data_IF_964411991325
#
_entry.id   IF_964411991325
#
_cell.length_a   1.000
_cell.length_b   1.000
_cell.length_c   1.000
_cell.angle_alpha   90.00
_cell.angle_beta   90.00
_cell.angle_gamma   90.00
#
_symmetry.space_group_name_H-M   'P 1'
#
loop_
_entity.id
_entity.type
_entity.pdbx_description
1 polymer ?
#
# COMPACT_ATOMS: atom_id res chain seq x y z
N UNK A 1 23.28 23.07 -1.23
CA UNK A 1 22.39 22.81 -2.01
C UNK A 1 21.74 24.03 -3.03
N UNK A 2 22.26 24.08 -4.41
CA UNK A 2 21.91 25.60 -4.94
C UNK A 2 20.74 25.76 -5.40
N UNK A 3 19.94 27.00 -5.35
CA UNK A 3 18.63 27.67 -6.24
C UNK A 3 19.12 26.35 -7.41
N UNK A 4 19.71 27.57 -7.91
CA UNK A 4 20.07 26.54 -9.70
C UNK A 4 19.56 25.61 -10.07
N UNK A 5 20.91 24.29 -9.44
CA UNK A 5 20.86 22.88 -9.18
C UNK A 5 19.66 22.55 -8.80
N UNK A 6 18.43 22.91 -8.13
CA UNK A 6 17.22 22.27 -7.42
C UNK A 6 16.44 22.48 -8.40
N UNK A 7 16.30 23.65 -9.15
CA UNK A 7 15.44 24.01 -10.31
C UNK A 7 16.08 22.95 -11.92
N UNK A 8 17.18 22.72 -12.15
CA UNK A 8 17.48 22.07 -12.90
C UNK A 8 16.80 20.17 -12.52
N UNK A 9 17.42 19.64 -11.83
CA UNK A 9 16.64 18.24 -10.98
C UNK A 9 15.20 18.57 -11.31
N UNK A 10 14.06 19.54 -11.04
CA UNK A 10 12.66 19.68 -10.85
C UNK A 10 13.12 19.48 -12.71
N UNK A 11 13.59 20.30 -13.41
CA UNK A 11 13.35 20.10 -14.59
C UNK A 11 12.96 18.95 -15.29
N UNK A 12 14.27 18.10 -14.84
CA UNK A 12 14.69 16.49 -15.34
C UNK A 12 13.19 15.75 -14.37
N UNK A 13 12.74 15.72 -13.39
CA UNK A 13 11.39 15.12 -12.82
C UNK A 13 10.52 15.48 -13.77
N UNK A 14 10.13 16.64 -13.74
CA UNK A 14 8.56 17.21 -15.07
C UNK A 14 9.44 16.49 -16.36
N UNK A 15 9.97 16.81 -16.72
CA UNK A 15 10.35 15.81 -17.78
C UNK A 15 10.24 14.67 -18.42
N UNK A 16 10.63 14.03 -17.47
CA UNK A 16 10.52 12.25 -17.09
C UNK A 16 8.37 11.83 -16.81
N UNK A 17 8.52 12.78 -15.67
CA UNK A 17 6.61 12.52 -15.66
C UNK A 17 5.74 12.55 -16.89
N UNK A 18 6.37 13.80 -17.88
CA UNK A 18 5.27 14.02 -18.80
C UNK A 18 6.15 13.11 -19.49
N UNK A 19 7.30 12.37 -20.03
CA UNK A 19 7.27 11.24 -20.85
C UNK A 19 6.54 9.94 -20.75
N UNK A 20 6.14 9.75 -19.46
CA UNK A 20 5.45 8.60 -19.12
C UNK A 20 6.27 6.83 -19.34
N UNK A 21 7.36 6.94 -19.56
CA UNK A 21 8.59 6.33 -20.08
C UNK A 21 8.61 5.34 -18.47
N UNK A 22 9.32 4.34 -18.59
CA UNK A 22 9.70 3.44 -17.30
C UNK A 22 10.72 4.27 -16.83
N UNK A 23 11.60 4.14 -15.84
CA UNK A 23 12.51 5.15 -14.97
C UNK A 23 13.86 4.59 -15.33
N UNK A 24 13.67 3.78 -15.50
CA UNK A 24 15.47 2.91 -16.23
C UNK A 24 15.56 3.43 -17.64
N UNK A 25 14.86 3.43 -18.50
CA UNK A 25 14.86 3.83 -19.86
C UNK A 25 14.84 5.17 -20.32
N UNK A 26 14.32 5.78 -19.13
CA UNK A 26 14.12 7.65 -19.45
C UNK A 26 15.90 7.83 -18.46
N UNK A 27 16.11 7.43 -17.75
CA UNK A 27 17.70 7.44 -16.94
C UNK A 27 18.73 7.08 -18.05
N UNK A 28 18.32 5.97 -18.94
CA UNK A 28 19.37 5.39 -19.55
C UNK A 28 19.54 6.52 -21.22
N UNK A 29 18.51 6.74 -21.56
CA UNK A 29 18.43 7.63 -22.47
C UNK A 29 18.93 9.21 -22.33
N UNK A 30 18.76 9.77 -20.94
CA UNK A 30 19.20 11.02 -20.27
C UNK A 30 20.25 10.58 -20.00
N UNK A 31 21.40 9.88 -19.55
CA UNK A 31 22.57 9.22 -19.06
C UNK A 31 22.51 9.84 -17.41
N UNK A 32 21.31 10.25 -17.32
CA UNK A 32 21.35 10.05 -15.55
C UNK A 32 21.16 8.24 -15.05
N UNK A 33 22.06 8.15 -13.52
CA UNK A 33 21.64 6.95 -12.79
C UNK A 33 20.82 6.83 -12.10
N UNK A 34 20.20 5.67 -12.43
CA UNK A 34 18.55 5.23 -11.94
C UNK A 34 18.51 5.89 -10.77
N UNK A 35 19.58 5.77 -9.75
CA UNK A 35 19.20 6.20 -8.45
C UNK A 35 18.93 7.23 -8.13
N UNK A 36 19.67 8.07 -9.07
CA UNK A 36 20.01 9.66 -9.00
C UNK A 36 18.55 10.33 -9.19
N UNK A 37 17.52 9.72 -10.26
CA UNK A 37 16.14 10.24 -10.64
C UNK A 37 15.17 9.30 -9.55
N UNK A 38 15.34 8.16 -8.90
CA UNK A 38 14.97 7.90 -8.06
C UNK A 38 14.83 8.70 -6.62
N UNK A 39 16.38 9.36 -6.44
CA UNK A 39 16.39 10.48 -5.12
C UNK A 39 15.60 12.07 -5.56
N UNK A 40 16.11 12.01 -6.75
CA UNK A 40 15.14 12.97 -7.06
C UNK A 40 13.85 13.33 -7.27
N UNK A 41 12.98 12.29 -7.86
CA UNK A 41 11.97 11.94 -7.49
C UNK A 41 11.08 11.97 -6.55
N UNK A 42 12.19 11.56 -5.25
CA UNK A 42 11.32 11.36 -3.93
C UNK A 42 11.57 12.50 -3.14
N UNK A 43 12.60 13.90 -3.16
CA UNK A 43 12.84 14.84 -3.00
C UNK A 43 12.49 15.97 -3.85
N UNK A 44 11.44 15.71 -5.12
CA UNK A 44 10.70 16.89 -5.81
C UNK A 44 10.18 17.74 -4.73
N UNK A 45 8.79 17.10 -4.40
CA UNK A 45 7.86 17.98 -3.78
C UNK A 45 8.52 18.97 -2.12
N UNK A 46 9.46 18.65 -1.81
CA UNK A 46 10.10 19.44 -1.23
C UNK A 46 10.92 19.92 -1.29
N UNK A 47 11.45 19.97 -2.69
CA UNK A 47 12.36 21.12 -3.21
C UNK A 47 11.65 22.35 -3.62
N UNK A 48 10.75 21.46 -4.63
CA UNK A 48 9.66 22.88 -5.06
C UNK A 48 9.01 23.57 -3.81
N UNK A 49 8.54 23.36 -2.72
CA UNK A 49 7.80 24.14 -1.86
C UNK A 49 9.68 25.04 -1.19
N UNK A 50 9.79 24.39 -1.28
CA UNK A 50 11.37 25.04 -0.82
C UNK A 50 11.45 26.40 -1.71
N UNK A 51 11.65 26.14 -2.98
CA UNK A 51 11.49 27.66 -4.19
C UNK A 51 10.04 28.11 -3.87
N UNK A 52 9.12 27.78 -3.42
CA UNK A 52 7.62 28.32 -3.34
C UNK A 52 7.58 29.40 -2.50
N UNK A 53 8.95 29.22 -1.57
CA UNK A 53 9.30 29.76 0.02
C UNK A 53 7.96 29.34 0.41
N UNK A 54 7.27 27.87 0.34
CA UNK A 54 6.26 27.50 1.46
C UNK A 54 7.15 26.75 2.63
N UNK A 55 6.97 26.82 3.56
CA UNK A 55 7.57 26.20 4.95
C UNK A 55 6.51 25.13 4.55
N UNK A 56 6.84 23.69 4.28
CA UNK A 56 6.05 22.76 4.41
C UNK A 56 6.10 22.06 6.26
N UNK A 57 5.38 22.26 6.90
CA UNK A 57 5.15 21.43 8.39
C UNK A 57 5.85 20.45 8.03
N UNK A 58 6.98 20.63 9.31
CA UNK A 58 8.04 19.14 9.03
C UNK A 58 6.98 18.53 9.51
N UNK A 59 7.62 17.03 8.88
CA UNK A 59 6.49 16.38 9.59
C UNK A 59 7.32 15.58 10.32
N UNK A 60 6.52 15.72 11.60
CA UNK A 60 7.25 15.25 13.38
C UNK A 60 7.79 13.88 12.97
N UNK A 61 8.88 13.72 12.74
CA UNK A 61 9.47 12.35 12.78
C UNK A 61 8.70 11.74 14.37
N UNK A 62 7.70 10.49 14.19
CA UNK A 62 7.21 10.09 15.24
C UNK A 62 8.44 9.03 16.32
N UNK A 63 8.75 10.18 17.86
CA UNK A 63 9.51 9.82 18.26
C UNK A 63 8.99 8.46 19.41
N UNK A 64 9.65 7.48 19.44
CA UNK A 64 9.21 5.85 19.89
C UNK A 64 8.34 5.09 19.19
N UNK A 65 7.64 4.25 19.70
CA UNK A 65 6.89 3.26 18.94
C UNK A 65 5.74 3.97 18.62
N UNK A 66 5.05 3.96 16.92
CA UNK A 66 3.76 4.00 16.81
C UNK A 66 3.41 2.98 16.63
N UNK A 67 2.10 2.34 17.22
CA UNK A 67 1.16 1.51 17.17
C UNK A 67 0.30 1.55 15.47
N UNK A 68 1.11 0.53 14.75
CA UNK A 68 0.52 -0.19 13.80
C UNK A 68 -1.19 0.29 13.81
N UNK A 69 -1.83 1.07 13.25
CA UNK A 69 -3.60 0.97 13.47
C UNK A 69 -3.82 -0.65 12.37
N UNK A 70 -3.98 -1.46 12.96
CA UNK A 70 -4.52 -2.92 12.18
C UNK A 70 -5.90 -2.32 11.96
N UNK A 71 -6.47 -2.69 11.02
CA UNK A 71 -8.27 -2.46 10.53
C UNK A 71 -8.71 -3.30 11.91
N UNK A 72 -9.82 -2.83 12.34
CA UNK A 72 -10.39 -3.71 13.50
C UNK A 72 -10.90 -5.24 13.04
N UNK A 73 -10.48 -6.13 13.24
CA UNK A 73 -10.41 -7.84 12.72
C UNK A 73 -12.19 -7.48 13.39
N UNK A 74 -12.93 -7.30 12.27
CA UNK A 74 -14.68 -7.33 12.32
C UNK A 74 -14.88 -8.83 12.99
N UNK A 75 -15.38 -8.40 14.33
CA UNK A 75 -15.61 -9.59 14.82
C UNK A 75 -16.92 -10.10 14.13
N UNK A 76 -16.41 -10.95 13.33
CA UNK A 76 -17.41 -11.65 12.69
C UNK A 76 -17.30 -12.65 13.48
N UNK A 77 -18.77 -13.09 14.65
CA UNK A 77 -18.72 -14.18 15.12
C UNK A 77 -18.80 -15.37 14.65
N UNK A 78 -18.30 -16.79 14.83
CA UNK A 78 -19.03 -17.59 14.45
C UNK A 78 -19.35 -18.94 15.45
N UNK A 79 -19.70 -19.70 14.34
CA UNK A 79 -20.51 -20.71 14.86
C UNK A 79 -19.83 -22.12 14.50
N UNK A 80 -19.83 -22.99 15.54
CA UNK A 80 -18.93 -24.20 15.17
C UNK A 80 -20.62 -25.33 15.22
N UNK A 81 -20.13 -26.20 14.07
CA UNK A 81 -21.16 -27.28 13.68
C UNK A 81 -20.46 -28.15 13.87
N UNK A 82 -21.50 -29.49 14.50
CA UNK A 82 -20.86 -30.75 14.53
C UNK A 82 -21.62 -31.40 14.05
N UNK A 83 -20.86 -32.74 13.16
CA UNK A 83 -21.63 -33.53 12.16
C UNK A 83 -21.32 -34.87 12.75
N UNK A 84 -22.24 -35.89 13.25
CA UNK A 84 -22.02 -37.29 12.90
C UNK A 84 -22.73 -37.84 12.34
N UNK A 85 -21.85 -38.99 12.06
CA UNK A 85 -22.18 -39.98 11.12
C UNK A 85 -21.75 -41.56 11.54
N UNK A 86 -22.75 -42.17 12.67
CA UNK A 86 -21.93 -43.49 13.23
C UNK A 86 -20.75 -43.32 14.11
N UNK A 87 -19.62 -44.08 14.10
CA UNK A 87 -18.22 -43.47 14.86
C UNK A 87 -17.56 -42.24 14.31
N UNK A 88 -18.33 -41.87 13.41
CA UNK A 88 -17.34 -40.34 12.80
C UNK A 88 -17.97 -39.26 12.91
N UNK A 89 -16.91 -38.25 13.47
CA UNK A 89 -17.57 -36.58 13.91
C UNK A 89 -16.58 -36.01 13.51
N UNK A 90 -17.33 -34.88 12.52
CA UNK A 90 -16.59 -33.99 11.87
C UNK A 90 -17.16 -32.29 12.68
N UNK A 91 -16.21 -31.72 12.95
CA UNK A 91 -16.13 -30.15 13.43
C UNK A 91 -16.04 -29.47 12.72
N UNK A 92 -16.29 -28.32 12.36
CA UNK A 92 -16.58 -27.15 11.72
C UNK A 92 -16.69 -25.98 12.48
N UNK A 93 -16.16 -24.77 12.06
CA UNK A 93 -15.86 -23.45 12.29
C UNK A 93 -16.39 -22.94 11.33
N UNK A 94 -17.48 -22.08 11.52
CA UNK A 94 -18.60 -21.41 10.19
C UNK A 94 -18.55 -19.91 10.09
N UNK A 95 -17.73 -18.83 9.98
CA UNK A 95 -18.02 -17.71 10.18
C UNK A 95 -19.46 -16.82 10.12
N UNK A 96 -20.01 -16.60 11.05
CA UNK A 96 -21.43 -15.67 10.55
C UNK A 96 -22.16 -14.96 10.12
N UNK A 97 -20.64 -14.19 9.12
CA UNK A 97 -20.81 -13.26 7.62
C UNK A 97 -20.92 -14.09 6.66
N UNK A 98 -20.88 -15.48 6.48
CA UNK A 98 -20.95 -16.43 5.16
C UNK A 98 -22.41 -17.08 5.28
N UNK A 99 -22.97 -17.01 6.14
CA UNK A 99 -24.40 -17.77 6.39
C UNK A 99 -25.18 -18.45 5.04
N UNK A 100 -25.05 -17.81 4.12
CA UNK A 100 -25.77 -17.88 2.49
C UNK A 100 -24.68 -18.79 2.02
N UNK A 101 -23.39 -18.83 1.78
CA UNK A 101 -22.42 -20.43 1.89
C UNK A 101 -22.58 -21.81 3.15
N UNK A 102 -22.81 -21.33 4.19
CA UNK A 102 -22.97 -22.08 5.12
C UNK A 102 -24.90 -23.00 4.31
N UNK A 103 -25.86 -22.53 4.51
CA UNK A 103 -26.81 -22.71 3.42
C UNK A 103 -26.85 -23.43 2.15
N UNK A 104 -25.82 -23.25 1.17
CA UNK A 104 -25.37 -24.37 0.30
C UNK A 104 -24.31 -25.81 0.74
N UNK A 105 -23.77 -25.27 1.36
CA UNK A 105 -23.01 -26.73 2.22
C UNK A 105 -24.14 -27.42 2.86
N UNK A 106 -25.01 -27.05 3.66
CA UNK A 106 -26.12 -28.11 4.17
C UNK A 106 -27.13 -28.36 3.42
N UNK A 107 -27.45 -27.92 2.18
CA UNK A 107 -28.03 -28.30 1.38
C UNK A 107 -27.49 -29.72 0.86
N UNK A 108 -26.06 -29.18 0.15
CA UNK A 108 -25.61 -30.39 -0.31
C UNK A 108 -25.04 -31.55 0.45
N UNK A 109 -24.88 -31.15 1.86
CA UNK A 109 -24.53 -32.55 2.82
C UNK A 109 -26.18 -33.77 2.90
N UNK A 110 -27.57 -32.85 2.70
CA UNK A 110 -28.80 -33.48 3.05
C UNK A 110 -28.90 -34.29 1.74
N UNK A 111 -28.09 -33.72 0.74
CA UNK A 111 -28.60 -34.93 -0.63
C UNK A 111 -28.23 -36.11 -0.59
#
# INVERSE_FOLDING_TARGET
>A
MDRQRMQDYLGHVAAYRASGQKASQWAAEHGVPLRSLASWCAHAARWQARLDGVSLPAVAKPVGFVAARLPAASAAGSVRIELHAGTTAVTLHWPTAQARELAVLLRELGR
#
